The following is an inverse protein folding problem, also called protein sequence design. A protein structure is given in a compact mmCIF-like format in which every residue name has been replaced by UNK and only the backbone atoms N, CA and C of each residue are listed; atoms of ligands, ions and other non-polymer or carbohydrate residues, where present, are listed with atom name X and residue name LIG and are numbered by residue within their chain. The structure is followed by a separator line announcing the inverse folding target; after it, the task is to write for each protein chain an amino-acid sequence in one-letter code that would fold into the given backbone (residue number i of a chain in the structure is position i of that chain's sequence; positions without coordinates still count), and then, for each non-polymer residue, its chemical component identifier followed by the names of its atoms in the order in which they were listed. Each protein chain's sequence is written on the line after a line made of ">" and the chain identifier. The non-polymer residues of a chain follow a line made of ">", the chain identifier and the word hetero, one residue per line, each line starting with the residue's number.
data_IF_700701982482
#
_entry.id   IF_700701982482
#
_cell.length_a   1.000
_cell.length_b   1.000
_cell.length_c   1.000
_cell.angle_alpha   90.00
_cell.angle_beta   90.00
_cell.angle_gamma   90.00
#
_symmetry.space_group_name_H-M   'P 1'
#
loop_
_entity.id
_entity.type
_entity.pdbx_description
1 polymer ?
#
# COMPACT_ATOMS: atom_id res chain seq x y z
N UNK A 1 20.59 17.65 -10.96
CA UNK A 1 20.95 18.32 -9.69
C UNK A 1 19.92 17.81 -8.62
N UNK A 2 20.61 16.59 -7.56
CA UNK A 2 19.56 16.22 -6.63
C UNK A 2 19.60 17.24 -5.44
N UNK A 3 18.56 17.47 -4.91
CA UNK A 3 18.27 18.37 -3.31
C UNK A 3 18.39 17.48 -2.55
N UNK A 4 18.92 17.52 -1.59
CA UNK A 4 18.70 16.98 -0.44
C UNK A 4 17.55 17.51 0.57
N UNK A 5 16.68 16.62 1.49
CA UNK A 5 15.79 17.54 2.30
C UNK A 5 16.30 17.22 3.36
N UNK A 6 16.35 17.69 4.71
CA UNK A 6 16.66 17.86 6.01
C UNK A 6 15.42 17.39 6.85
N UNK A 7 15.39 16.17 7.09
CA UNK A 7 14.46 16.27 8.32
C UNK A 7 14.53 16.13 9.72
N UNK A 8 13.79 16.66 10.76
CA UNK A 8 14.42 16.92 11.86
C UNK A 8 13.12 16.26 12.79
N UNK A 9 13.78 15.10 14.11
CA UNK A 9 12.49 15.01 14.84
C UNK A 9 11.09 15.80 14.62
N UNK A 10 11.24 16.71 14.96
CA UNK A 10 10.35 17.44 15.01
C UNK A 10 9.57 17.65 13.81
N UNK A 11 9.77 17.89 12.76
CA UNK A 11 9.48 17.46 11.12
C UNK A 11 8.40 16.34 11.36
N UNK A 12 9.15 15.39 11.45
CA UNK A 12 8.89 13.28 11.46
C UNK A 12 8.15 13.30 12.05
N UNK A 13 7.92 13.49 13.41
CA UNK A 13 6.73 14.01 14.29
C UNK A 13 5.67 14.33 13.64
N UNK A 14 5.68 15.21 12.98
CA UNK A 14 5.08 16.38 12.60
C UNK A 14 4.01 15.58 11.31
N UNK A 15 5.10 14.77 10.46
CA UNK A 15 4.30 14.26 8.68
C UNK A 15 3.93 12.46 9.66
N UNK A 16 3.97 12.08 11.21
CA UNK A 16 3.74 10.86 11.19
C UNK A 16 2.29 11.47 11.77
N UNK A 17 1.99 12.57 12.70
CA UNK A 17 1.06 13.23 13.52
C UNK A 17 0.07 13.03 12.02
N UNK A 18 0.12 13.81 11.29
CA UNK A 18 -0.85 14.46 9.62
C UNK A 18 -0.65 12.52 8.88
N UNK A 19 0.19 11.97 9.15
CA UNK A 19 -0.91 10.49 8.62
C UNK A 19 -1.44 9.55 9.38
N UNK A 20 -0.82 9.87 10.63
CA UNK A 20 -1.99 9.25 11.94
C UNK A 20 -3.57 9.98 11.86
N UNK A 21 -3.75 11.37 10.98
CA UNK A 21 -5.35 11.69 11.16
C UNK A 21 -5.76 11.69 9.69
N UNK A 22 -4.52 11.53 8.63
CA UNK A 22 -5.64 11.31 7.02
C UNK A 22 -5.50 9.55 6.73
N UNK A 23 -4.80 8.74 7.75
CA UNK A 23 -5.29 7.00 7.48
C UNK A 23 -5.96 6.96 8.41
N UNK A 24 -7.14 6.21 7.90
CA UNK A 24 -8.45 5.89 8.17
C UNK A 24 -7.96 4.54 8.99
N UNK A 25 -8.68 4.73 10.29
CA UNK A 25 -8.12 4.35 11.67
C UNK A 25 -7.20 3.24 12.13
N UNK A 26 -6.10 3.77 12.04
CA UNK A 26 -4.99 2.33 12.10
C UNK A 26 -4.90 1.79 13.86
N UNK A 27 -5.08 0.63 13.44
CA UNK A 27 -4.94 -0.22 15.38
C UNK A 27 -3.83 -1.40 15.16
N UNK A 28 -3.89 -2.07 16.08
CA UNK A 28 -3.10 -3.11 16.08
C UNK A 28 -2.61 -3.85 15.08
N UNK A 29 -3.96 -4.47 14.67
CA UNK A 29 -4.25 -5.67 13.52
C UNK A 29 -3.80 -5.39 11.97
N UNK A 30 -3.56 -4.18 11.57
CA UNK A 30 -3.16 -3.97 10.98
C UNK A 30 -1.79 -3.78 10.32
N UNK A 31 -1.34 -4.34 9.11
CA UNK A 31 -0.20 -4.93 8.32
C UNK A 31 0.16 -4.04 6.90
N UNK A 32 1.07 -3.39 7.06
CA UNK A 32 0.98 -2.67 5.44
C UNK A 32 2.30 -3.56 4.78
N UNK A 33 2.69 -3.62 3.46
CA UNK A 33 3.06 -4.66 3.04
C UNK A 33 3.99 -3.20 2.11
N UNK A 34 5.46 -3.26 1.91
CA UNK A 34 6.36 -2.50 1.69
C UNK A 34 7.23 -3.44 0.20
N UNK A 35 6.55 -2.96 -0.87
CA UNK A 35 7.71 -3.48 -2.02
C UNK A 35 8.06 -2.42 -2.34
N UNK A 36 7.82 -1.03 -2.64
CA UNK A 36 8.52 0.27 -2.58
C UNK A 36 9.44 0.78 -1.95
N UNK A 37 10.69 1.59 -2.60
CA UNK A 37 11.60 1.46 -1.49
C UNK A 37 11.45 2.68 -0.47
N UNK A 38 12.15 2.58 1.00
CA UNK A 38 12.11 2.92 1.94
C UNK A 38 12.42 4.43 2.11
N UNK A 39 13.34 4.59 1.06
CA UNK A 39 13.48 6.10 1.18
C UNK A 39 12.86 7.01 0.03
N UNK A 40 12.14 6.38 -0.17
CA UNK A 40 10.79 7.77 -0.55
C UNK A 40 9.23 7.11 0.08
N UNK A 41 7.99 7.27 -0.40
CA UNK A 41 6.94 7.35 0.08
C UNK A 41 6.53 5.88 1.12
N UNK A 42 7.47 4.92 0.18
CA UNK A 42 6.65 4.00 1.26
C UNK A 42 7.11 3.82 2.97
N UNK A 43 8.24 4.64 3.07
CA UNK A 43 9.44 5.05 4.71
C UNK A 43 8.19 5.63 5.31
N UNK A 44 7.33 6.74 4.61
CA UNK A 44 6.69 7.40 5.40
C UNK A 44 5.87 6.78 6.47
N UNK A 45 5.56 5.82 5.76
CA UNK A 45 4.43 4.71 6.87
C UNK A 45 5.14 3.93 7.88
N UNK A 46 6.13 3.56 7.92
CA UNK A 46 6.66 2.84 8.71
C UNK A 46 6.33 3.27 10.30
N UNK A 47 6.86 4.45 10.77
CA UNK A 47 6.90 4.85 12.42
C UNK A 47 5.43 5.00 12.37
N UNK A 48 4.21 5.67 11.59
CA UNK A 48 2.98 5.73 12.21
C UNK A 48 2.63 4.85 12.05
N UNK A 49 2.60 3.34 11.28
CA UNK A 49 2.71 1.85 12.07
C UNK A 49 3.21 1.47 13.17
N UNK A 50 4.27 1.38 13.54
CA UNK A 50 4.63 1.07 14.52
C UNK A 50 4.39 1.84 15.63
N UNK A 51 3.93 3.24 15.77
CA UNK A 51 3.44 3.91 17.11
C UNK A 51 2.13 3.71 17.54
N UNK A 52 1.26 2.96 16.37
CA UNK A 52 0.08 2.20 16.68
C UNK A 52 -0.14 1.33 17.31
N UNK A 53 1.20 0.24 17.16
CA UNK A 53 1.42 -0.86 17.38
C UNK A 53 1.08 -1.96 16.36
N UNK A 54 0.56 -1.55 15.07
CA UNK A 54 0.81 -2.17 14.00
C UNK A 54 2.10 -2.67 13.17
N UNK A 55 1.64 -3.33 12.45
CA UNK A 55 3.40 -4.17 11.27
C UNK A 55 3.45 -3.74 9.99
N UNK A 56 4.32 -2.96 10.21
CA UNK A 56 5.19 -3.34 8.68
C UNK A 56 5.97 -4.59 8.04
N UNK A 57 5.91 -4.95 7.21
CA UNK A 57 6.69 -6.09 6.06
C UNK A 57 7.34 -5.67 5.34
N UNK A 58 8.27 -5.44 4.96
CA UNK A 58 9.58 -4.69 4.51
C UNK A 58 9.88 -6.23 3.37
N UNK A 59 9.36 -6.01 1.96
CA UNK A 59 9.77 -6.81 0.62
C UNK A 59 11.41 -6.39 0.52
N UNK A 60 12.08 -7.42 -0.28
CA UNK A 60 13.37 -6.77 -0.96
C UNK A 60 12.96 -6.31 -2.53
N UNK A 61 11.82 -6.50 -2.99
CA UNK A 61 11.44 -5.71 -4.59
C UNK A 61 9.83 -5.87 -4.25
N UNK A 62 9.69 -5.42 -5.53
CA UNK A 62 7.97 -6.31 -6.05
C UNK A 62 8.19 -6.63 -7.22
N UNK A 63 7.55 -7.64 -7.19
CA UNK A 63 7.57 -9.02 -8.83
C UNK A 63 5.72 -9.53 -8.37
N UNK A 64 4.93 -9.52 -9.07
CA UNK A 64 3.44 -9.86 -9.00
C UNK A 64 3.30 -10.50 -8.24
N UNK A 65 3.77 -12.06 -8.58
CA UNK A 65 3.89 -13.37 -7.99
C UNK A 65 3.96 -13.13 -6.32
N UNK A 66 5.27 -13.08 -6.09
CA UNK A 66 5.87 -12.32 -4.74
C UNK A 66 5.23 -11.69 -3.94
N UNK A 67 4.63 -10.72 -4.65
CA UNK A 67 3.46 -9.69 -3.84
C UNK A 67 2.58 -10.20 -3.35
N UNK A 68 1.67 -11.18 -4.74
CA UNK A 68 0.37 -11.73 -3.97
C UNK A 68 0.62 -12.61 -2.79
N UNK A 69 1.45 -13.50 -3.28
CA UNK A 69 2.13 -14.81 -2.26
C UNK A 69 2.48 -14.13 -0.55
N UNK A 70 2.75 -13.18 -0.42
CA UNK A 70 3.27 -11.89 0.38
C UNK A 70 1.97 -11.36 1.71
N UNK A 71 0.53 -10.96 0.35
CA UNK A 71 0.01 -10.64 0.95
C UNK A 71 -1.13 -11.45 1.45
N UNK A 72 -1.01 -13.15 0.76
CA UNK A 72 -1.74 -14.13 1.72
C UNK A 72 -1.20 -14.10 2.93
N UNK A 73 0.69 -14.65 2.38
CA UNK A 73 1.23 -15.07 3.93
C UNK A 73 1.36 -14.35 4.91
N UNK A 74 1.34 -12.95 4.50
CA UNK A 74 1.57 -12.41 6.49
C UNK A 74 -0.05 -11.63 6.49
N UNK A 75 -0.87 -11.74 5.47
CA UNK A 75 -2.73 -11.19 5.89
C UNK A 75 -2.50 -9.53 5.88
N UNK A 76 -1.68 -9.30 4.57
CA UNK A 76 -1.33 -7.90 4.44
C UNK A 76 -3.37 -6.67 5.04
N UNK A 77 -2.99 -6.12 4.90
CA UNK A 77 -4.87 -5.31 5.94
C UNK A 77 -4.10 -3.99 4.94
N UNK A 78 -2.92 -3.21 4.25
CA UNK A 78 -2.66 -1.84 3.82
C UNK A 78 -1.67 -2.09 3.13
N UNK A 79 -1.79 -1.91 1.53
CA UNK A 79 -0.94 -2.24 0.29
C UNK A 79 -0.93 -0.51 0.36
N UNK A 80 0.40 -0.25 -0.19
CA UNK A 80 0.96 1.14 -1.04
C UNK A 80 1.72 0.75 -1.94
N UNK A 81 1.26 1.23 -3.25
CA UNK A 81 1.39 1.02 -4.92
C UNK A 81 1.92 2.21 -5.57
N UNK A 82 2.80 2.11 -5.98
CA UNK A 82 2.86 3.20 -7.67
C UNK A 82 1.83 2.47 -8.78
N UNK A 83 1.72 3.47 -9.73
CA UNK A 83 0.22 3.38 -10.68
C UNK A 83 1.07 1.67 -11.62
N UNK A 84 2.55 1.98 -11.84
CA UNK A 84 2.90 0.94 -13.14
C UNK A 84 3.17 -0.41 -11.97
N UNK A 85 2.93 -0.58 -10.60
CA UNK A 85 2.93 -1.83 -9.49
C UNK A 85 1.66 -2.40 -9.68
N UNK A 86 0.64 -1.38 -9.83
CA UNK A 86 -0.98 -1.64 -9.36
C UNK A 86 -1.73 -2.55 -10.97
N UNK A 87 -0.97 -1.63 -11.93
CA UNK A 87 -0.98 -1.87 -13.11
C UNK A 87 -0.93 -3.10 -13.68
N UNK A 88 0.47 -3.75 -13.36
CA UNK A 88 1.35 -5.34 -13.15
C UNK A 88 0.40 -6.11 -12.00
N UNK A 89 0.11 -5.85 -11.37
CA UNK A 89 -1.19 -6.86 -10.56
C UNK A 89 -2.13 -7.19 -11.30
N UNK A 90 -3.11 -5.78 -11.85
CA UNK A 90 -4.37 -5.65 -12.67
C UNK A 90 -4.19 -6.66 -14.04
N UNK A 91 -3.21 -6.70 -14.40
CA UNK A 91 -2.46 -7.60 -15.47
C UNK A 91 -2.25 -9.14 -15.38
N UNK A 92 -1.95 -9.22 -14.30
CA UNK A 92 -1.55 -10.52 -13.53
C UNK A 92 -2.49 -11.88 -13.58
N UNK A 93 -2.16 -13.01 -14.42
CA UNK A 93 -2.99 -14.13 -14.46
C UNK A 93 -3.79 -14.81 -13.28
N UNK A 94 -2.94 -14.74 -12.10
CA UNK A 94 -3.33 -15.29 -11.16
C UNK A 94 -3.92 -14.38 -9.64
N UNK A 95 -3.91 -13.23 -10.62
CA UNK A 95 -5.05 -12.22 -9.33
C UNK A 95 -5.68 -12.58 -8.68
N UNK A 96 -7.11 -13.30 -9.58
CA UNK A 96 -7.81 -13.90 -9.11
C UNK A 96 -8.37 -15.17 -8.09
N UNK A 97 -6.95 -15.68 -8.24
CA UNK A 97 -6.44 -17.11 -7.17
C UNK A 97 -6.02 -16.17 -5.55
N UNK A 98 -5.88 -15.28 -6.17
CA UNK A 98 -5.20 -14.75 -4.45
C UNK A 98 -6.08 -14.61 -3.48
N UNK A 99 -6.14 -15.10 -2.24
CA UNK A 99 -6.91 -14.86 -0.93
C UNK A 99 -6.50 -13.05 -0.61
N UNK A 100 -6.82 -12.19 -1.41
CA UNK A 100 -7.19 -10.68 -0.86
C UNK A 100 -8.33 -10.51 0.08
N UNK A 101 -8.63 -11.36 1.13
CA UNK A 101 -10.13 -10.73 2.00
C UNK A 101 -9.55 -10.68 2.93
N UNK A 102 -7.99 -10.38 3.15
CA UNK A 102 -7.07 -9.42 4.49
C UNK A 102 -7.13 -8.06 4.36
N UNK A 103 -7.02 -7.74 2.54
CA UNK A 103 -6.71 -6.05 1.86
C UNK A 103 -8.01 -5.68 2.52
N UNK A 104 -7.90 -4.62 3.40
CA UNK A 104 -8.90 -3.86 4.04
C UNK A 104 -8.77 -2.18 3.21
N UNK A 105 -7.73 -2.15 2.95
CA UNK A 105 -6.87 -0.78 2.11
C UNK A 105 -5.97 -0.52 0.44
N UNK A 106 -6.11 -0.48 -0.32
CA UNK A 106 -5.28 0.37 -1.34
C UNK A 106 -5.23 1.60 -1.46
N UNK A 107 -3.86 1.79 -1.45
CA UNK A 107 -3.45 3.15 -1.69
C UNK A 107 -2.36 3.38 -2.59
N UNK A 108 -3.07 4.00 -3.73
CA UNK A 108 -2.46 4.49 -4.89
C UNK A 108 -1.27 5.47 -4.34
N UNK A 109 -0.40 5.67 -4.69
CA UNK A 109 0.56 7.50 -5.10
C UNK A 109 1.39 7.47 -6.31
N UNK A 110 0.39 8.20 -6.74
CA UNK A 110 1.03 9.00 -8.07
C UNK A 110 0.18 9.22 -9.43
N UNK A 111 -0.51 8.76 -9.33
CA UNK A 111 -1.83 9.22 -10.70
C UNK A 111 -3.03 9.61 -10.32
N UNK A 112 -4.07 9.73 -11.62
CA UNK A 112 -5.12 10.06 -12.00
C UNK A 112 -5.69 9.02 -12.47
N UNK A 113 -6.70 8.28 -11.84
CA UNK A 113 -7.70 6.43 -12.59
C UNK A 113 -7.77 7.23 -14.01
N UNK A 114 -7.68 6.52 -15.07
CA UNK A 114 -9.04 6.53 -16.01
C UNK A 114 -10.15 5.94 -15.39
N UNK A 115 -11.35 6.44 -15.30
CA UNK A 115 -12.57 6.30 -14.93
C UNK A 115 -13.00 4.60 -15.94
N UNK A 116 -12.97 3.44 -15.51
CA UNK A 116 -13.85 2.22 -16.02
C UNK A 116 -12.26 1.29 -15.92
N UNK A 117 -12.47 0.11 -14.68
CA UNK A 117 -11.90 -0.68 -14.51
C UNK A 117 -11.89 -2.00 -12.61
N UNK A 118 -12.85 -1.44 -12.11
CA UNK A 118 -13.66 -1.87 -11.12
C UNK A 118 -14.47 -1.75 -10.84
N UNK A 119 -15.22 -3.14 -11.19
CA UNK A 119 -17.06 -2.97 -11.14
C UNK A 119 -17.32 -3.81 -12.10
N UNK A 120 -18.34 -5.11 -11.52
CA UNK A 120 -19.00 -5.62 -12.70
C UNK A 120 -20.23 -4.72 -12.39
N UNK A 121 -20.60 -4.02 -13.73
CA UNK A 121 -21.95 -3.78 -13.91
C UNK A 121 -22.30 -5.07 -14.39
N UNK A 122 -23.95 -5.66 -14.33
CA UNK A 122 -24.30 -6.84 -14.30
C UNK A 122 -25.28 -6.74 -15.38
N UNK A 123 -25.36 -7.53 -16.57
CA UNK A 123 -25.96 -7.89 -17.52
C UNK A 123 -27.59 -8.02 -17.60
N UNK A 124 -28.02 -6.87 -17.22
CA UNK A 124 -29.70 -6.90 -17.46
C UNK A 124 -29.90 -6.95 -19.04
N UNK A 125 -30.55 -8.42 -18.89
CA UNK A 125 -31.35 -8.42 -20.55
C UNK A 125 -32.37 -8.79 -20.50
N UNK A 126 -33.05 -7.66 -20.95
CA UNK A 126 -34.89 -7.53 -21.68
C UNK A 126 -35.26 -7.05 -22.68
#
# INVERSE_FOLDING_TARGET
>A
MLKAAQHTQGSYAAICRNVLLDLFPLTRDDRMLHAASLLHASGTFVLPFWMRGACSVVLPGFVPNAYLAAVQEHRATAINLVPTMLQMLLDYPELDECDRSSLRRIREIGARLRAGGWGREEGEGS
#
